data_IF_902416953647
#
_entry.id   IF_902416953647
#
_cell.length_a   1.000
_cell.length_b   1.000
_cell.length_c   1.000
_cell.angle_alpha   90.00
_cell.angle_beta   90.00
_cell.angle_gamma   90.00
#
_symmetry.space_group_name_H-M   'P 1'
#
loop_
_entity.id
_entity.type
_entity.pdbx_description
1 polymer ?
#
# COMPACT_ATOMS: atom_id res chain seq x y z
N UNK A 1 14.96 3.42 -19.54
CA UNK A 1 13.16 3.53 -19.85
C UNK A 1 12.65 3.38 -18.92
N UNK A 2 12.03 5.10 -18.57
CA UNK A 2 11.23 4.83 -17.14
C UNK A 2 9.46 4.26 -17.54
N UNK A 3 9.77 3.50 -16.31
CA UNK A 3 8.92 2.72 -16.07
C UNK A 3 7.15 2.73 -15.99
N UNK A 4 7.27 4.23 -14.92
CA UNK A 4 6.16 5.17 -14.59
C UNK A 4 5.61 6.27 -15.22
N UNK A 5 4.53 6.63 -15.26
CA UNK A 5 4.30 8.18 -15.73
C UNK A 5 4.39 8.98 -14.50
N UNK A 6 4.98 9.99 -14.85
CA UNK A 6 5.17 11.39 -13.95
C UNK A 6 3.96 12.44 -14.29
N UNK A 7 2.85 12.20 -13.64
CA UNK A 7 2.39 13.38 -12.82
C UNK A 7 2.16 14.18 -11.77
N UNK A 8 1.08 15.61 -11.82
CA UNK A 8 1.51 16.49 -10.98
C UNK A 8 0.19 16.27 -10.40
N UNK A 9 -0.15 16.12 -9.28
CA UNK A 9 -1.51 16.20 -8.23
C UNK A 9 -1.43 17.38 -7.57
N UNK A 10 -2.06 18.12 -7.15
CA UNK A 10 -2.74 18.66 -5.97
C UNK A 10 -3.26 18.58 -5.05
N UNK A 11 -3.91 17.50 -5.21
CA UNK A 11 -5.15 17.10 -4.30
C UNK A 11 -5.10 15.45 -4.19
N UNK A 12 -6.09 15.28 -3.14
CA UNK A 12 -6.48 13.15 -3.09
C UNK A 12 -7.62 13.00 -4.19
N UNK A 13 -8.44 14.29 -4.76
CA UNK A 13 -9.46 13.57 -5.46
C UNK A 13 -8.88 14.22 -7.43
N UNK A 14 -7.86 15.04 -7.68
CA UNK A 14 -6.50 14.48 -8.56
C UNK A 14 -6.16 13.05 -8.83
N UNK A 15 -5.70 12.90 -7.51
CA UNK A 15 -5.25 11.54 -7.69
C UNK A 15 -6.20 10.36 -7.85
N UNK A 16 -7.07 10.58 -7.25
CA UNK A 16 -8.41 9.72 -8.07
C UNK A 16 -8.66 9.74 -9.31
N UNK A 17 -8.63 10.83 -10.16
CA UNK A 17 -9.22 11.39 -11.31
C UNK A 17 -7.80 10.41 -12.08
N UNK A 18 -6.68 10.31 -11.64
CA UNK A 18 -5.78 9.28 -12.59
C UNK A 18 -6.35 7.78 -12.61
N UNK A 19 -6.74 7.18 -11.55
CA UNK A 19 -7.28 6.17 -11.69
C UNK A 19 -8.45 5.90 -11.50
N UNK A 20 -9.49 6.38 -12.36
CA UNK A 20 -11.25 6.80 -12.38
C UNK A 20 -11.59 5.12 -12.07
N UNK A 21 -10.79 4.23 -12.20
CA UNK A 21 -11.42 2.80 -11.86
C UNK A 21 -11.21 2.51 -10.36
N UNK A 22 -10.67 3.31 -9.48
CA UNK A 22 -10.80 2.62 -8.34
C UNK A 22 -11.20 3.56 -7.00
N UNK A 23 -12.36 2.99 -6.47
CA UNK A 23 -12.82 3.49 -5.87
C UNK A 23 -12.62 3.06 -4.19
N UNK A 24 -12.00 3.93 -3.58
CA UNK A 24 -11.39 4.17 -2.30
C UNK A 24 -12.50 3.74 -1.09
N UNK A 25 -12.51 2.41 -0.86
CA UNK A 25 -13.73 2.24 0.83
C UNK A 25 -12.99 2.34 1.58
N UNK A 26 -11.22 2.36 1.93
CA UNK A 26 -10.84 1.81 3.20
C UNK A 26 -9.69 2.32 3.50
N UNK A 27 -9.75 3.70 4.12
CA UNK A 27 -8.15 4.40 4.54
C UNK A 27 -7.50 3.48 5.59
N UNK A 28 -6.24 3.13 5.47
CA UNK A 28 -5.97 2.36 6.22
C UNK A 28 -4.93 3.07 7.39
N UNK A 29 -4.34 3.96 6.79
CA UNK A 29 -3.66 4.93 7.76
C UNK A 29 -3.88 6.31 8.05
N UNK A 30 -5.35 6.70 8.83
CA UNK A 30 -5.85 8.25 8.54
C UNK A 30 -5.78 8.30 10.32
N UNK A 31 -6.19 9.78 10.58
CA UNK A 31 -6.98 10.25 11.29
C UNK A 31 -8.42 10.61 11.26
N UNK A 32 -8.84 10.80 12.20
CA UNK A 32 -10.00 11.53 11.73
C UNK A 32 -10.00 12.85 10.92
N UNK A 33 -9.12 13.81 11.02
CA UNK A 33 -9.31 15.04 10.18
C UNK A 33 -8.77 15.15 9.12
N UNK A 34 -7.81 13.59 8.62
CA UNK A 34 -7.14 13.40 7.65
C UNK A 34 -7.99 12.10 6.83
N UNK A 35 -8.83 11.71 6.84
CA UNK A 35 -9.28 10.62 5.96
C UNK A 35 -9.52 10.73 4.25
N UNK A 36 -9.40 9.86 4.11
CA UNK A 36 -9.88 9.64 2.71
C UNK A 36 -10.85 8.72 2.29
N UNK A 37 -11.32 8.10 3.24
CA UNK A 37 -12.32 7.02 3.53
C UNK A 37 -13.36 7.41 5.21
N UNK A 38 -14.50 7.30 4.11
CA UNK A 38 -15.92 6.68 5.86
C UNK A 38 -15.19 5.83 6.85
N UNK A 39 -14.80 4.53 6.16
CA UNK A 39 -14.18 3.26 6.69
C UNK A 39 -12.75 4.07 6.77
N UNK A 40 -12.13 3.79 8.11
CA UNK A 40 -10.39 4.21 8.51
C UNK A 40 -9.94 3.77 9.44
N UNK A 41 -8.65 3.17 9.76
CA UNK A 41 -7.90 2.74 10.85
C UNK A 41 -7.12 3.46 11.54
N UNK A 42 -7.19 3.66 12.39
CA UNK A 42 -6.25 5.21 13.27
C UNK A 42 -5.23 4.24 14.02
N UNK A 43 -4.03 4.87 14.32
CA UNK A 43 -2.93 4.67 15.14
C UNK A 43 -3.37 4.38 16.55
N UNK A 44 -4.52 5.24 17.04
CA UNK A 44 -4.83 5.22 18.42
C UNK A 44 -6.60 5.15 18.41
N UNK A 45 -7.33 5.05 19.34
CA UNK A 45 -8.72 5.24 19.51
C UNK A 45 -9.00 6.57 18.95
N UNK A 46 -9.44 7.25 18.50
CA UNK A 46 -10.81 7.99 17.70
C UNK A 46 -12.04 8.07 17.95
N UNK A 47 -12.58 9.43 17.83
CA UNK A 47 -14.05 9.10 17.14
C UNK A 47 -14.19 8.85 15.54
N UNK A 48 -15.34 8.00 15.25
CA UNK A 48 -15.47 7.57 13.99
C UNK A 48 -14.26 6.52 13.68
N UNK A 49 -13.39 6.40 14.68
CA UNK A 49 -12.62 5.40 13.42
C UNK A 49 -13.30 3.62 13.92
N UNK A 50 -13.03 3.38 12.54
CA UNK A 50 -13.65 2.00 12.12
C UNK A 50 -12.53 0.62 13.09
N UNK A 51 -11.75 0.56 13.50
CA UNK A 51 -10.57 0.02 14.11
C UNK A 51 -9.42 0.88 14.25
N UNK A 52 -8.61 0.47 15.33
CA UNK A 52 -7.25 0.96 15.98
C UNK A 52 -6.41 -0.23 15.14
N UNK A 53 -5.24 0.38 14.81
CA UNK A 53 -4.03 -0.14 14.42
C UNK A 53 -4.37 -1.13 13.09
N UNK A 54 -4.08 -0.98 12.05
CA UNK A 54 -3.97 -1.43 10.50
C UNK A 54 -3.82 -3.01 10.79
N UNK A 55 -2.57 -3.20 11.10
CA UNK A 55 -2.47 -4.76 11.85
C UNK A 55 -3.06 -5.78 12.27
N UNK A 56 -3.98 -5.11 12.83
CA UNK A 56 -4.96 -5.80 13.87
C UNK A 56 -6.06 -6.13 13.21
N UNK A 57 -6.31 -5.36 11.74
CA UNK A 57 -7.59 -5.47 11.09
C UNK A 57 -7.59 -6.68 10.38
N UNK A 58 -8.56 -7.33 9.99
CA UNK A 58 -8.86 -8.52 9.44
C UNK A 58 -9.55 -7.68 8.26
N UNK A 59 -8.67 -7.81 7.14
CA UNK A 59 -9.34 -7.36 5.85
C UNK A 59 -9.83 -7.87 5.28
N UNK A 60 -10.22 -7.57 3.95
CA UNK A 60 -11.73 -8.20 2.76
C UNK A 60 -11.07 -7.86 1.53
N UNK A 61 -11.07 -8.78 1.08
CA UNK A 61 -10.50 -9.03 -0.85
C UNK A 61 -11.48 -7.99 -1.36
N UNK A 62 -13.02 -7.76 -1.47
CA UNK A 62 -13.53 -7.23 -1.87
C UNK A 62 -13.45 -5.26 -1.45
N UNK A 63 -13.00 -5.27 -0.70
CA UNK A 63 -12.68 -3.56 -0.35
C UNK A 63 -11.48 -3.04 -0.89
N UNK A 64 -11.38 -1.57 -1.69
CA UNK A 64 -10.21 -1.75 -1.81
C UNK A 64 -9.86 -0.70 -0.49
N UNK A 65 -8.66 -0.53 -0.77
CA UNK A 65 -7.56 0.19 0.14
C UNK A 65 -6.87 1.32 -0.19
N UNK A 66 -6.94 2.44 0.86
CA UNK A 66 -5.87 3.49 0.30
C UNK A 66 -4.96 3.09 1.46
N UNK A 67 -3.65 3.22 1.21
CA UNK A 67 -2.81 3.59 2.57
C UNK A 67 -1.54 4.09 1.91
N UNK A 68 -1.32 4.96 2.98
CA UNK A 68 -0.17 5.52 2.77
C UNK A 68 0.78 5.36 4.46
N UNK A 69 1.49 4.24 4.13
CA UNK A 69 2.17 4.08 6.01
C UNK A 69 3.32 4.65 6.01
N UNK A 70 3.23 5.03 7.07
CA UNK A 70 4.74 5.28 7.83
C UNK A 70 6.01 4.58 6.75
N UNK A 71 6.92 5.41 6.87
CA UNK A 71 8.16 4.04 5.94
C UNK A 71 8.82 3.05 7.02
N UNK A 72 8.43 3.06 8.65
CA UNK A 72 9.38 2.13 9.12
C UNK A 72 7.71 0.35 9.01
N UNK A 73 7.03 0.50 8.32
CA UNK A 73 5.97 -0.14 8.68
C UNK A 73 5.36 -0.58 6.89
N UNK A 74 6.03 0.14 5.63
CA UNK A 74 5.54 -0.14 4.54
C UNK A 74 6.13 -1.65 4.33
N UNK A 75 7.30 -2.25 4.45
CA UNK A 75 6.62 -3.85 4.17
C UNK A 75 5.71 -4.65 4.73
N UNK A 76 5.64 -4.37 6.29
CA UNK A 76 4.59 -5.03 7.25
C UNK A 76 3.33 -4.53 6.29
N UNK A 77 2.72 -3.45 5.68
CA UNK A 77 1.86 -2.99 5.42
C UNK A 77 1.38 -3.71 3.65
N UNK A 78 2.80 -3.36 2.86
CA UNK A 78 2.87 -4.61 1.61
C UNK A 78 2.45 -6.20 2.08
N UNK A 79 3.23 -6.89 2.88
CA UNK A 79 2.52 -8.12 3.54
C UNK A 79 1.27 -7.95 3.99
N UNK A 80 0.93 -7.43 4.61
CA UNK A 80 -0.45 -7.68 5.35
C UNK A 80 -1.39 -7.57 4.36
N UNK A 81 -1.66 -6.71 3.23
CA UNK A 81 -2.27 -6.44 2.35
C UNK A 81 -2.23 -8.09 1.00
N UNK A 82 -0.97 -7.89 0.82
CA UNK A 82 -0.89 -9.16 0.24
C UNK A 82 -1.41 -11.28 1.03
N UNK A 83 -1.44 -10.89 1.97
CA UNK A 83 -1.80 -11.89 3.05
C UNK A 83 -3.57 -12.33 2.71
N UNK A 84 -4.07 -11.30 2.93
CA UNK A 84 -5.74 -11.10 2.70
C UNK A 84 -6.03 -10.68 1.28
N UNK A 85 -4.96 -10.97 -0.50
CA UNK A 85 -5.58 -10.99 -1.28
C UNK A 85 -6.15 -9.35 -1.66
N UNK A 86 -5.90 -8.27 -1.27
CA UNK A 86 -6.71 -7.38 -1.28
C UNK A 86 -6.18 -6.40 -2.62
N UNK A 87 -6.84 -5.10 -2.97
CA UNK A 87 -6.91 -4.35 -3.80
C UNK A 87 -6.39 -3.02 -3.70
N UNK A 88 -6.26 -2.22 -3.94
CA UNK A 88 -6.21 -0.16 -4.25
C UNK A 88 -5.07 0.43 -4.33
N UNK A 89 -4.90 1.31 -3.70
CA UNK A 89 -3.48 2.35 -3.88
C UNK A 89 -2.71 2.32 -2.71
N UNK A 90 -1.67 2.01 -3.10
CA UNK A 90 -0.48 2.26 -2.17
C UNK A 90 0.82 2.91 -2.02
N UNK A 91 1.09 4.10 -1.47
CA UNK A 91 1.96 4.98 -1.64
C UNK A 91 2.90 4.73 -0.59
N UNK A 92 4.23 5.28 -1.57
CA UNK A 92 5.33 4.74 -1.03
C UNK A 92 7.10 5.45 -1.62
N UNK A 93 7.85 6.23 -0.76
CA UNK A 93 9.09 6.84 -0.90
C UNK A 93 9.33 6.08 -1.94
N UNK A 94 10.46 6.22 -2.68
CA UNK A 94 11.42 5.92 -3.70
C UNK A 94 12.77 5.82 -2.89
N UNK A 95 12.83 4.41 -2.15
CA UNK A 95 14.19 4.20 -1.49
C UNK A 95 14.97 2.80 -1.36
N UNK A 96 15.34 2.86 -2.67
CA UNK A 96 15.89 1.83 -3.75
C UNK A 96 16.60 1.03 -2.57
N UNK A 97 17.69 1.76 -1.82
CA UNK A 97 18.58 1.01 -0.45
C UNK A 97 17.31 0.46 0.98
N UNK A 98 16.11 0.96 0.30
CA UNK A 98 15.24 0.11 1.61
C UNK A 98 15.20 -1.37 1.68
N UNK A 99 14.50 -1.88 2.85
CA UNK A 99 13.92 -3.54 2.36
C UNK A 99 12.93 -3.34 2.17
N UNK A 100 11.81 -2.87 2.04
CA UNK A 100 10.57 -2.91 0.96
C UNK A 100 10.71 -2.44 -0.43
N UNK A 101 11.39 -1.65 -0.89
CA UNK A 101 11.91 -1.32 -2.07
C UNK A 101 11.69 -3.04 -2.69
N UNK A 102 12.95 -3.86 -2.61
CA UNK A 102 13.19 -4.73 -3.40
C UNK A 102 11.83 -6.41 -3.34
N UNK A 103 10.60 -5.74 -2.59
CA UNK A 103 9.30 -6.40 -2.85
C UNK A 103 8.40 -5.74 -3.57
N UNK A 104 8.97 -4.49 -3.80
CA UNK A 104 7.85 -3.37 -4.23
C UNK A 104 8.43 -3.77 -5.94
N UNK A 105 9.58 -3.40 -5.93
CA UNK A 105 10.58 -3.55 -7.36
C UNK A 105 11.17 -5.05 -7.52
N UNK A 106 11.33 -5.99 -7.57
CA UNK A 106 12.36 -6.95 -6.99
C UNK A 106 13.22 -6.78 -7.88
N UNK A 107 13.12 -6.58 -9.06
CA UNK A 107 14.02 -6.90 -10.32
C UNK A 107 15.12 -5.43 -10.79
N UNK A 108 14.24 -4.20 -10.36
CA UNK A 108 14.39 -2.85 -10.47
C UNK A 108 14.34 -2.28 -11.90
N UNK A 109 13.50 -3.20 -12.61
CA UNK A 109 13.15 -2.61 -14.11
C UNK A 109 11.56 -3.11 -14.82
N UNK A 110 10.95 -3.99 -14.25
CA UNK A 110 9.62 -4.40 -14.42
C UNK A 110 8.84 -4.49 -13.09
N UNK A 111 7.79 -4.20 -13.59
CA UNK A 111 6.63 -4.75 -12.57
C UNK A 111 6.28 -5.71 -11.88
N UNK A 112 6.13 -6.30 -10.91
CA UNK A 112 5.76 -7.52 -10.58
C UNK A 112 3.96 -7.54 -11.11
N UNK A 113 3.49 -8.77 -11.29
CA UNK A 113 2.09 -8.83 -12.01
C UNK A 113 1.13 -8.35 -10.92
N UNK A 114 0.85 -8.20 -9.80
CA UNK A 114 0.27 -7.61 -8.80
C UNK A 114 0.45 -6.20 -9.29
N UNK A 115 1.13 -5.03 -9.30
CA UNK A 115 1.17 -4.05 -9.40
C UNK A 115 0.67 -3.54 -11.09
N UNK A 116 -0.75 -3.16 -10.95
CA UNK A 116 -1.25 -3.07 -12.32
C UNK A 116 -1.05 -1.33 -13.29
N UNK A 117 -0.88 0.17 -12.38
CA UNK A 117 -0.48 0.77 -12.33
C UNK A 117 0.43 1.72 -11.79
N UNK A 118 1.52 2.11 -11.87
CA UNK A 118 2.77 3.52 -10.70
C UNK A 118 2.54 5.03 -11.65
N UNK A 119 2.37 5.49 -10.84
CA UNK A 119 2.88 7.23 -10.68
C UNK A 119 3.71 7.31 -9.90
N UNK A 120 4.63 8.13 -10.94
CA UNK A 120 5.98 9.09 -9.88
C UNK A 120 5.62 10.25 -9.59
N UNK A 121 5.71 10.61 -8.13
CA UNK A 121 5.43 12.32 -8.19
C UNK A 121 6.93 12.57 -7.41
N UNK A 122 7.21 13.48 -8.26
CA UNK A 122 8.56 14.25 -7.76
C UNK A 122 8.67 14.83 -6.51
N UNK A 123 10.13 14.86 -5.44
CA UNK A 123 10.01 15.84 -4.12
C UNK A 123 9.31 17.13 -4.50
N UNK A 124 9.11 17.38 -3.12
CA UNK A 124 8.39 18.67 -2.71
C UNK A 124 7.09 18.93 -3.67
N UNK A 125 6.48 17.45 -4.03
CA UNK A 125 5.09 18.02 -4.76
C UNK A 125 3.80 17.55 -3.69
N UNK A 126 4.24 16.54 -2.73
CA UNK A 126 2.95 16.26 -1.89
C UNK A 126 3.26 17.90 -0.96
N UNK A 127 2.74 18.90 -1.59
CA UNK A 127 2.14 19.90 -0.42
C UNK A 127 0.87 20.25 0.04
N UNK A 128 -0.38 19.41 -0.31
CA UNK A 128 -1.27 19.19 0.55
C UNK A 128 -1.28 18.68 1.67
N UNK A 129 -1.82 19.38 2.97
CA UNK A 129 -1.39 18.89 4.38
C UNK A 129 -2.50 17.88 4.08
N UNK A 130 -4.03 17.67 3.36
CA UNK A 130 -5.09 16.59 3.19
C UNK A 130 -3.68 15.73 2.45
N UNK A 131 -3.26 15.28 2.06
CA UNK A 131 -2.57 14.42 1.50
C UNK A 131 -1.62 13.75 2.36
N UNK A 132 -1.09 14.74 3.29
CA UNK A 132 0.19 14.95 4.29
C UNK A 132 -0.23 13.64 5.30
N UNK A 133 0.19 12.81 5.24
CA UNK A 133 -0.29 11.89 6.74
C UNK A 133 0.09 12.62 7.84
N UNK A 134 -0.14 12.45 9.00
CA UNK A 134 0.59 13.50 10.18
C UNK A 134 1.80 13.53 10.58
N UNK A 135 2.59 12.36 10.05
CA UNK A 135 3.85 11.96 9.57
C UNK A 135 4.67 13.21 8.74
N UNK A 136 4.29 13.54 7.83
CA UNK A 136 4.86 14.59 6.75
C UNK A 136 4.21 15.86 7.41
N UNK A 137 5.07 16.74 8.33
CA UNK A 137 4.63 18.19 8.22
C UNK A 137 5.19 18.91 7.23
N UNK A 138 6.11 18.69 6.82
CA UNK A 138 6.40 19.20 4.98
C UNK A 138 6.41 18.82 4.09
N UNK A 139 6.70 19.44 3.35
CA UNK A 139 6.37 19.05 1.84
C UNK A 139 7.92 17.84 1.81
N UNK A 140 7.23 16.46 0.65
CA UNK A 140 8.15 15.55 0.89
C UNK A 140 9.50 15.91 0.01
N UNK A 141 10.55 15.33 0.66
CA UNK A 141 11.41 15.78 -0.10
C UNK A 141 12.56 14.74 -0.50
N UNK A 142 11.76 14.10 -0.88
CA UNK A 142 12.04 12.54 -1.98
C UNK A 142 10.67 12.38 -3.12
N UNK A 143 11.35 11.96 -3.93
CA UNK A 143 10.42 10.59 -4.89
C UNK A 143 9.38 10.08 -4.49
N UNK A 144 8.17 10.15 -4.54
CA UNK A 144 7.00 9.06 -4.09
C UNK A 144 6.45 8.42 -5.27
N UNK A 145 5.78 7.24 -5.16
CA UNK A 145 4.91 6.06 -5.82
C UNK A 145 4.17 6.26 -5.42
N UNK A 146 3.02 6.14 -6.22
CA UNK A 146 1.22 5.68 -5.96
C UNK A 146 1.29 4.50 -6.57
N UNK A 147 0.51 3.52 -6.60
CA UNK A 147 1.50 2.17 -6.79
C UNK A 147 -0.29 1.51 -6.73
N UNK A 148 -1.11 1.73 -7.96
CA UNK A 148 -2.34 0.54 -7.80
C UNK A 148 -1.78 -1.03 -8.02
N UNK A 149 -2.64 -1.27 -6.98
CA UNK A 149 -2.50 -3.37 -6.83
C UNK A 149 -3.70 -4.10 -6.59
N UNK A 150 -3.30 -5.33 -7.21
CA UNK A 150 -4.03 -6.22 -6.90
C UNK A 150 -3.61 -7.23 -6.33
N UNK A 151 -3.90 -7.68 -5.78
CA UNK A 151 -3.35 -8.88 -5.35
C UNK A 151 -4.08 -10.26 -5.33
N UNK A 152 -5.62 -10.09 -5.43
CA UNK A 152 -6.27 -11.13 -5.78
C UNK A 152 -6.56 -11.88 -6.70
N UNK A 153 -6.00 -11.38 -8.03
CA UNK A 153 -5.75 -11.74 -9.57
C UNK A 153 -4.27 -12.49 -9.23
N UNK A 154 -3.35 -12.53 -8.30
CA UNK A 154 -2.14 -13.23 -8.32
C UNK A 154 -2.06 -14.81 -7.35
N UNK A 155 -2.94 -15.51 -8.01
CA UNK A 155 -3.47 -16.88 -7.50
C UNK A 155 -2.05 -17.58 -8.26
N UNK A 156 -0.88 -17.81 -7.45
CA UNK A 156 0.04 -19.41 -7.05
C UNK A 156 1.18 -19.64 -7.98
N UNK A 157 0.85 -18.73 -9.38
CA UNK A 157 1.80 -19.42 -10.47
C UNK A 157 3.14 -18.46 -9.91
N UNK A 158 3.20 -17.31 -9.92
CA UNK A 158 4.78 -16.29 -9.80
C UNK A 158 5.18 -16.24 -8.61
N UNK A 159 4.24 -16.57 -6.89
CA UNK A 159 5.38 -16.79 -5.81
C UNK A 159 6.23 -17.63 -5.87
N UNK A 160 5.58 -19.18 -6.57
CA UNK A 160 6.81 -20.15 -6.88
C UNK A 160 7.91 -20.21 -7.25
N UNK A 161 7.99 -18.86 -8.18
CA UNK A 161 9.44 -19.10 -8.72
C UNK A 161 10.32 -17.96 -8.09
N UNK A 162 9.78 -16.98 -6.78
CA UNK A 162 10.54 -16.67 -5.73
C UNK A 162 10.74 -17.40 -4.82
N UNK A 163 11.90 -18.35 -4.70
CA UNK A 163 12.48 -19.17 -3.92
C UNK A 163 11.97 -19.09 -2.27
N UNK A 164 10.58 -18.98 -2.12
CA UNK A 164 9.63 -19.27 -1.00
C UNK A 164 8.89 -20.54 -1.17
N UNK A 165 9.14 -21.52 -0.08
CA UNK A 165 8.69 -22.18 0.23
C UNK A 165 7.77 -21.65 1.62
N UNK A 166 6.19 -22.40 1.19
CA UNK A 166 5.29 -22.44 2.05
C UNK A 166 5.46 -22.85 3.04
N UNK A 167 5.08 -22.83 4.37
CA UNK A 167 5.45 -23.43 5.64
C UNK A 167 3.99 -23.98 5.89
N UNK A 168 3.37 -24.88 5.56
CA UNK A 168 1.79 -25.41 6.08
C UNK A 168 2.10 -25.31 7.51
N UNK A 169 1.13 -24.68 8.37
CA UNK A 169 0.79 -25.40 10.21
C UNK A 169 -0.50 -25.52 9.96
N UNK A 170 -0.50 -27.13 9.71
CA UNK A 170 -1.93 -27.92 10.32
C UNK A 170 -2.30 -27.67 11.82
N UNK A 171 -2.66 -26.75 12.28
CA UNK A 171 -3.76 -26.27 13.91
C UNK A 171 -4.71 -25.58 13.21
N UNK A 172 -5.82 -26.44 13.36
CA UNK A 172 -7.41 -25.83 13.75
C UNK A 172 -7.80 -24.56 12.73
N UNK A 173 -8.06 -24.49 11.10
CA UNK A 173 -8.59 -24.17 10.86
C UNK A 173 -8.73 -22.79 10.37
N UNK A 174 -7.41 -22.39 10.08
CA UNK A 174 -7.05 -21.07 9.84
C UNK A 174 -5.70 -21.36 8.94
N UNK A 175 -6.06 -21.18 7.61
CA UNK A 175 -4.94 -20.69 6.40
C UNK A 175 -3.97 -19.44 7.39
N UNK A 176 -2.72 -19.94 8.12
CA UNK A 176 -1.91 -18.84 7.84
C UNK A 176 -0.77 -19.03 7.33
N UNK A 177 -0.35 -18.58 6.30
CA UNK A 177 0.67 -18.60 4.95
C UNK A 177 2.22 -17.87 6.03
N UNK A 178 2.85 -18.88 6.63
CA UNK A 178 3.76 -17.58 6.71
C UNK A 178 5.06 -18.45 5.57
N UNK A 179 5.51 -17.06 5.48
CA UNK A 179 7.04 -17.20 4.24
C UNK A 179 8.06 -17.11 5.15
N UNK A 180 9.02 -17.83 5.08
CA UNK A 180 10.09 -17.74 5.73
C UNK A 180 11.26 -17.21 4.49
N UNK A 181 11.95 -16.20 4.64
CA UNK A 181 13.09 -15.83 3.88
C UNK A 181 14.33 -16.65 3.67
N UNK A 182 14.65 -16.94 3.60
CA UNK A 182 16.53 -17.68 3.21
C UNK A 182 17.18 -16.15 3.05
#
# INVERSE_FOLDING_TARGET
MDWWESINFNSFSQLLEAFPEVQVDVDGFAQYCNRKAEIFFSKMPEPESTGVNFFSQRLFPYLSYYCFPPPGVILATFLHLSSYQTSGLLVTPIWPSSSFWTNIVPDGRHLPGWAKRIFRFRAGFITDPEVLSSTFKDPATFDTLIIKFDFGGFLSSDLCSANVTPVNCLLGGCFCLFYRFK
#
